data_IF_505378934933
#
_entry.id   IF_505378934933
#
_cell.length_a   1.000
_cell.length_b   1.000
_cell.length_c   1.000
_cell.angle_alpha   90.00
_cell.angle_beta   90.00
_cell.angle_gamma   90.00
#
_symmetry.space_group_name_H-M   'P 1'
#
loop_
_entity.id
_entity.type
_entity.pdbx_description
1 polymer ?
#
# COMPACT_ATOMS: atom_id res chain seq x y z
N UNK A 1 -22.59 25.84 5.30
CA UNK A 1 -21.67 24.95 3.97
C UNK A 1 -22.67 23.47 4.04
N UNK A 2 -22.85 24.20 2.48
CA UNK A 2 -23.53 22.56 2.48
C UNK A 2 -22.44 21.12 2.30
N UNK A 3 -23.02 19.94 3.17
CA UNK A 3 -22.41 18.59 3.10
C UNK A 3 -22.25 18.54 1.82
N UNK A 4 -21.43 18.15 1.25
CA UNK A 4 -20.97 17.80 -0.29
C UNK A 4 -20.62 16.49 -0.26
N UNK A 5 -20.43 15.62 0.95
CA UNK A 5 -20.25 14.03 1.31
C UNK A 5 -21.63 13.45 0.76
N UNK A 6 -22.25 13.72 0.39
CA UNK A 6 -23.59 13.00 -0.35
C UNK A 6 -23.28 12.26 -1.92
N UNK A 7 -22.98 13.54 -2.21
CA UNK A 7 -22.40 13.90 -3.85
C UNK A 7 -21.13 13.47 -4.40
N UNK A 8 -20.42 13.43 -3.13
CA UNK A 8 -19.00 12.97 -3.16
C UNK A 8 -19.05 11.30 -2.95
N UNK A 9 -20.28 10.79 -2.58
CA UNK A 9 -20.27 9.45 -2.33
C UNK A 9 -20.98 8.73 -3.40
N UNK A 10 -22.12 9.45 -4.14
CA UNK A 10 -22.91 9.27 -5.69
C UNK A 10 -22.15 9.68 -6.54
N UNK A 11 -20.88 10.04 -6.80
CA UNK A 11 -19.76 10.39 -7.30
C UNK A 11 -18.89 8.96 -7.72
N UNK A 12 -18.40 8.73 -6.78
CA UNK A 12 -17.95 7.38 -6.50
C UNK A 12 -18.55 5.99 -6.82
N UNK A 13 -19.92 6.24 -6.74
CA UNK A 13 -20.97 5.09 -7.27
C UNK A 13 -20.85 4.85 -8.59
N UNK A 14 -21.38 5.82 -8.87
CA UNK A 14 -21.40 6.65 -10.15
C UNK A 14 -20.30 5.73 -11.03
N UNK A 15 -19.29 6.17 -10.80
CA UNK A 15 -17.87 5.89 -11.58
C UNK A 15 -17.08 4.67 -11.45
N UNK A 16 -17.54 3.61 -9.73
CA UNK A 16 -17.59 2.40 -9.97
C UNK A 16 -18.23 1.70 -11.18
N UNK A 17 -19.65 2.05 -10.83
CA UNK A 17 -20.53 1.37 -11.73
C UNK A 17 -20.46 1.80 -13.16
N UNK A 18 -19.58 2.47 -13.59
CA UNK A 18 -19.36 2.81 -15.25
C UNK A 18 -18.45 1.79 -15.25
N UNK A 19 -16.92 1.72 -14.64
CA UNK A 19 -16.06 0.81 -14.70
C UNK A 19 -16.07 -0.21 -14.82
N UNK A 20 -17.18 -1.01 -13.93
CA UNK A 20 -17.20 -2.35 -13.64
C UNK A 20 -17.91 -2.87 -15.20
N UNK A 21 -18.52 -1.98 -15.84
CA UNK A 21 -19.38 -2.18 -17.10
C UNK A 21 -18.38 -2.58 -18.10
N UNK A 22 -16.87 -2.03 -17.96
CA UNK A 22 -16.12 -2.76 -19.40
C UNK A 22 -14.81 -2.87 -18.47
N UNK A 23 -15.46 -4.33 -17.15
CA UNK A 23 -14.49 -5.31 -16.76
C UNK A 23 -13.47 -4.85 -15.89
N UNK A 24 -13.18 -3.85 -15.78
CA UNK A 24 -12.00 -3.03 -14.96
C UNK A 24 -12.68 -3.35 -13.66
N UNK A 25 -11.39 -4.33 -12.60
CA UNK A 25 -11.41 -4.63 -11.55
C UNK A 25 -10.84 -3.34 -10.47
N UNK A 26 -11.79 -3.34 -9.90
CA UNK A 26 -11.87 -1.58 -8.58
C UNK A 26 -11.90 -2.23 -7.14
N UNK A 27 -10.63 -1.64 -6.38
CA UNK A 27 -10.55 -1.39 -5.32
C UNK A 27 -10.76 0.09 -4.49
N UNK A 28 -11.27 0.39 -3.44
CA UNK A 28 -11.06 1.31 -2.87
C UNK A 28 -9.94 1.14 -1.67
N UNK A 29 -8.86 2.58 -1.54
CA UNK A 29 -7.87 1.82 -0.70
C UNK A 29 -8.73 2.21 0.67
N UNK A 30 -8.12 1.00 1.59
CA UNK A 30 -8.16 1.35 3.17
C UNK A 30 -7.75 2.82 3.16
N UNK A 31 -6.74 3.05 2.95
CA UNK A 31 -5.90 4.50 3.68
C UNK A 31 -5.38 5.11 2.37
N UNK A 32 -5.73 6.87 2.87
CA UNK A 32 -5.61 7.53 1.74
C UNK A 32 -4.19 7.49 0.99
N UNK A 33 -4.35 7.41 -0.08
CA UNK A 33 -3.18 6.44 -0.85
C UNK A 33 -3.58 7.95 -1.90
N UNK A 34 -2.47 8.96 -1.27
CA UNK A 34 -2.11 10.22 -2.19
C UNK A 34 -3.23 10.95 -2.93
N UNK A 35 -4.16 11.00 -2.04
CA UNK A 35 -6.00 11.73 -2.89
C UNK A 35 -6.27 10.47 -3.47
N UNK A 36 -6.20 9.25 -3.98
CA UNK A 36 -6.94 8.15 -4.63
C UNK A 36 -7.95 7.73 -4.01
N UNK A 37 -9.80 7.97 -4.28
CA UNK A 37 -10.93 7.64 -3.90
C UNK A 37 -11.12 6.02 -4.34
N UNK A 38 -10.58 5.67 -5.60
CA UNK A 38 -10.42 4.08 -6.05
C UNK A 38 -9.09 3.98 -6.59
N UNK A 39 -8.99 2.56 -6.91
CA UNK A 39 -8.12 2.16 -7.30
C UNK A 39 -8.53 1.45 -8.71
N UNK A 40 -7.97 0.94 -9.49
CA UNK A 40 -8.06 -0.02 -10.65
C UNK A 40 -6.83 -1.01 -11.06
N UNK A 41 -7.19 -2.23 -10.89
CA UNK A 41 -6.02 -2.98 -10.87
C UNK A 41 -6.32 -3.65 -11.90
N UNK A 42 -5.20 -4.16 -12.83
CA UNK A 42 -4.90 -5.39 -13.70
C UNK A 42 -3.73 -6.17 -13.67
N UNK A 43 -4.12 -7.38 -13.87
CA UNK A 43 -3.15 -8.53 -13.75
C UNK A 43 -3.78 -9.06 -12.38
N UNK A 44 -4.20 -9.72 -11.62
CA UNK A 44 -4.73 -9.64 -10.01
C UNK A 44 -4.40 -11.10 -10.52
N UNK A 45 -4.27 -11.97 -11.19
CA UNK A 45 -3.78 -13.28 -11.40
C UNK A 45 -2.03 -13.11 -11.52
N UNK A 46 -1.16 -12.00 -11.36
CA UNK A 46 0.19 -11.95 -11.46
C UNK A 46 0.71 -11.26 -10.06
N UNK A 47 1.90 -12.12 -10.30
CA UNK A 47 2.81 -11.22 -9.02
C UNK A 47 2.66 -9.96 -8.53
N UNK A 48 2.51 -8.86 -9.55
CA UNK A 48 2.45 -7.82 -9.46
C UNK A 48 1.10 -7.16 -10.48
N UNK A 49 0.24 -6.50 -9.77
CA UNK A 49 -0.64 -5.91 -10.83
C UNK A 49 -0.21 -4.28 -10.99
N UNK A 50 -0.98 -3.83 -12.23
CA UNK A 50 -0.68 -2.50 -12.71
C UNK A 50 -1.80 -1.48 -11.86
N UNK A 51 -1.57 -0.44 -11.82
CA UNK A 51 -2.67 0.16 -10.85
C UNK A 51 -2.97 1.90 -11.36
N UNK A 52 -3.67 2.23 -11.49
CA UNK A 52 -4.30 3.02 -11.78
C UNK A 52 -4.75 4.12 -10.47
N UNK A 53 -4.33 4.92 -10.62
CA UNK A 53 -4.85 5.87 -8.95
C UNK A 53 -6.63 6.45 -9.74
N UNK A 54 -7.32 6.49 -8.83
CA UNK A 54 -8.85 7.11 -9.27
C UNK A 54 -8.81 8.48 -8.16
N UNK A 55 -8.85 10.14 -8.29
CA UNK A 55 -9.74 10.75 -7.30
C UNK A 55 -11.15 10.83 -8.64
N UNK A 56 -12.39 11.20 -7.57
CA UNK A 56 -13.29 11.57 -7.97
C UNK A 56 -13.85 12.70 -7.14
N UNK A 57 -14.24 13.33 -7.89
CA UNK A 57 -14.71 14.72 -7.68
C UNK A 57 -15.96 14.93 -8.14
N UNK A 58 -17.23 15.07 -7.16
CA UNK A 58 -18.86 15.43 -7.13
C UNK A 58 -18.56 17.04 -7.12
N UNK A 59 -19.91 17.54 -8.44
CA UNK A 59 -20.05 19.25 -8.52
C UNK A 59 -21.14 19.18 -8.85
N UNK A 60 -22.15 20.19 -8.56
CA UNK A 60 -23.16 20.67 -8.79
C UNK A 60 -23.44 21.59 -10.02
N UNK A 61 -24.04 21.41 -10.77
CA UNK A 61 -23.46 23.00 -12.07
C UNK A 61 -24.29 24.06 -11.90
N UNK A 62 -23.88 24.75 -11.16
CA UNK A 62 -24.88 26.38 -10.56
C UNK A 62 -24.27 27.32 -11.86
N UNK A 63 -25.22 28.03 -12.12
CA UNK A 63 -25.20 29.24 -12.89
C UNK A 63 -23.70 29.97 -12.26
N UNK A 64 -22.74 30.00 -11.46
CA UNK A 64 -22.01 30.75 -11.32
C UNK A 64 -20.64 29.81 -11.09
N UNK A 65 -19.10 29.78 -10.73
CA UNK A 65 -18.08 29.53 -11.32
C UNK A 65 -17.84 28.47 -9.82
N UNK A 66 -17.28 27.27 -10.74
CA UNK A 66 -17.56 25.58 -10.36
C UNK A 66 -16.11 26.10 -10.00
N UNK A 67 -15.13 24.72 -9.29
CA UNK A 67 -13.79 24.24 -9.43
C UNK A 67 -13.32 23.60 -8.80
N UNK A 68 -12.69 22.44 -9.18
CA UNK A 68 -11.78 21.42 -8.46
C UNK A 68 -10.56 21.90 -8.65
N UNK A 69 -10.04 20.90 -7.46
CA UNK A 69 -8.20 21.41 -7.09
C UNK A 69 -7.41 19.61 -6.88
N UNK A 70 -6.72 20.06 -7.61
CA UNK A 70 -5.85 18.43 -7.54
C UNK A 70 -4.06 18.96 -7.03
N UNK A 71 -4.35 18.47 -6.32
CA UNK A 71 -2.81 18.92 -5.41
C UNK A 71 -1.68 18.30 -6.36
N UNK A 72 -0.73 19.34 -6.68
CA UNK A 72 0.59 18.53 -7.81
C UNK A 72 1.63 17.23 -7.63
N UNK A 73 1.80 16.74 -6.32
CA UNK A 73 2.31 15.31 -5.98
C UNK A 73 0.96 14.19 -6.41
N UNK A 74 0.55 14.25 -6.65
CA UNK A 74 -0.96 13.96 -6.92
C UNK A 74 -0.44 13.26 -8.34
N UNK A 75 -0.31 13.96 -9.33
CA UNK A 75 -0.66 14.06 -10.72
C UNK A 75 0.77 13.24 -11.56
N UNK A 76 0.90 11.91 -11.52
CA UNK A 76 1.58 10.89 -11.97
C UNK A 76 1.05 10.66 -13.09
N UNK A 77 2.02 9.74 -13.95
CA UNK A 77 1.40 8.69 -15.46
C UNK A 77 0.08 7.80 -14.49
N UNK A 78 0.07 7.19 -13.42
CA UNK A 78 -0.70 6.22 -13.21
C UNK A 78 -1.72 7.28 -12.54
N UNK A 79 -1.97 8.24 -12.62
CA UNK A 79 -3.45 9.18 -11.86
C UNK A 79 -4.31 9.69 -12.78
N UNK A 80 -5.62 9.48 -12.62
CA UNK A 80 -6.73 10.02 -13.58
C UNK A 80 -7.86 10.77 -12.39
N UNK A 81 -8.53 11.78 -12.79
CA UNK A 81 -9.50 12.29 -12.49
C UNK A 81 -10.64 12.20 -12.69
N UNK A 82 -11.43 12.03 -12.22
CA UNK A 82 -12.80 11.53 -12.76
C UNK A 82 -13.97 12.65 -12.23
N UNK A 83 -14.26 14.11 -12.87
CA UNK A 83 -15.56 15.05 -12.77
C UNK A 83 -16.90 14.46 -12.90
N UNK A 84 -17.47 14.17 -11.37
CA UNK A 84 -18.95 13.98 -11.88
C UNK A 84 -19.47 15.23 -11.80
N UNK A 85 -20.67 15.68 -12.60
CA UNK A 85 -21.10 17.08 -12.64
C UNK A 85 -23.21 17.01 -12.59
N UNK A 86 -23.66 17.46 -12.31
CA UNK A 86 -24.69 17.53 -12.49
C UNK A 86 -25.99 18.89 -12.46
N UNK A 87 -26.61 18.77 -13.09
CA UNK A 87 -27.30 20.06 -13.73
C UNK A 87 -27.94 20.33 -12.28
N UNK A 88 -27.74 21.74 -11.95
CA UNK A 88 -29.23 22.56 -10.76
C UNK A 88 -30.30 22.20 -11.01
N UNK A 89 -30.68 22.41 -12.14
CA UNK A 89 -32.03 22.81 -12.81
C UNK A 89 -32.80 21.67 -13.03
N UNK A 90 -31.54 20.76 -14.13
CA UNK A 90 -31.95 19.27 -14.44
C UNK A 90 -31.79 17.95 -13.46
N UNK A 91 -31.57 17.62 -12.93
CA UNK A 91 -30.71 16.74 -11.99
C UNK A 91 -30.78 15.64 -12.25
N UNK A 92 -31.71 15.10 -13.11
CA UNK A 92 -31.50 13.66 -14.45
C UNK A 92 -30.73 14.25 -15.48
N UNK A 93 -29.51 14.89 -15.63
CA UNK A 93 -28.55 15.56 -16.70
C UNK A 93 -27.59 15.84 -15.49
N UNK A 94 -27.20 14.42 -15.87
CA UNK A 94 -25.41 14.04 -15.32
C UNK A 94 -24.46 14.33 -16.39
N UNK A 95 -23.15 14.72 -15.89
CA UNK A 95 -22.06 14.13 -16.96
C UNK A 95 -21.08 13.61 -16.47
N UNK A 96 -20.19 13.23 -17.04
CA UNK A 96 -18.96 12.05 -16.19
C UNK A 96 -17.81 12.74 -16.89
N UNK A 97 -16.74 13.85 -16.54
CA UNK A 97 -15.83 13.69 -17.16
C UNK A 97 -14.49 12.98 -16.55
N UNK A 98 -13.17 12.67 -17.75
CA UNK A 98 -12.13 12.00 -17.47
C UNK A 98 -10.80 12.83 -17.77
N UNK A 99 -10.12 13.27 -16.75
CA UNK A 99 -9.19 14.15 -17.09
C UNK A 99 -7.51 13.61 -16.55
N UNK A 100 -6.72 12.90 -17.95
CA UNK A 100 -5.38 12.26 -17.60
C UNK A 100 -4.33 13.31 -17.19
N UNK A 101 -3.09 12.74 -16.81
CA UNK A 101 -2.05 13.63 -16.23
C UNK A 101 -1.64 14.81 -16.97
N UNK A 102 -1.93 14.75 -18.40
CA UNK A 102 -1.52 16.11 -19.43
C UNK A 102 -2.90 16.78 -19.46
N UNK A 103 -3.95 16.33 -18.83
CA UNK A 103 -4.70 17.26 -18.98
C UNK A 103 -4.54 17.99 -17.67
N UNK A 104 -4.60 17.52 -16.93
CA UNK A 104 -4.54 18.09 -15.61
C UNK A 104 -3.30 18.99 -15.43
N UNK A 105 -2.23 18.94 -16.38
CA UNK A 105 -1.40 19.43 -16.31
C UNK A 105 -1.56 20.73 -16.92
N UNK A 106 -2.61 21.22 -17.97
CA UNK A 106 -2.64 22.15 -18.66
C UNK A 106 -4.02 23.35 -17.59
N UNK A 107 -4.02 22.67 -17.06
CA UNK A 107 -4.86 23.55 -15.84
C UNK A 107 -4.12 24.78 -15.20
N UNK A 108 -4.92 25.46 -14.84
CA UNK A 108 -4.26 26.60 -14.17
C UNK A 108 -3.75 26.39 -12.65
N UNK A 109 -2.22 26.69 -12.13
CA UNK A 109 -1.06 26.12 -11.15
C UNK A 109 -1.67 27.51 -10.33
N UNK A 110 -1.90 27.07 -8.85
CA UNK A 110 -2.13 28.06 -7.80
C UNK A 110 -1.56 27.41 -6.43
N UNK A 111 -0.67 28.03 -6.08
CA UNK A 111 0.67 26.73 -4.84
C UNK A 111 0.57 25.69 -5.59
N UNK A 112 0.66 24.77 -4.72
CA UNK A 112 1.03 23.53 -5.20
C UNK A 112 -0.11 22.84 -5.67
N UNK A 113 -1.29 23.19 -6.74
CA UNK A 113 -2.28 22.93 -6.82
C UNK A 113 -2.81 23.46 -8.32
N UNK A 114 -3.00 22.34 -9.24
CA UNK A 114 -3.59 22.42 -10.30
C UNK A 114 -5.02 22.60 -10.22
N UNK A 115 -5.84 24.06 -10.78
CA UNK A 115 -7.34 24.22 -10.89
C UNK A 115 -7.71 24.38 -11.80
N UNK A 116 -8.69 23.86 -12.15
CA UNK A 116 -10.05 23.68 -13.13
C UNK A 116 -11.20 24.42 -12.96
N UNK A 117 -11.89 25.77 -13.47
CA UNK A 117 -12.94 26.18 -12.73
C UNK A 117 -13.76 26.01 -14.34
N UNK A 118 -14.80 26.01 -14.06
CA UNK A 118 -16.07 25.61 -15.37
C UNK A 118 -17.45 26.77 -14.64
N UNK A 119 -18.40 26.47 -15.62
CA UNK A 119 -19.43 26.72 -15.29
C UNK A 119 -20.79 26.00 -16.37
N UNK A 120 -21.78 26.36 -16.00
CA UNK A 120 -22.51 25.45 -17.26
C UNK A 120 -22.36 25.28 -18.04
N UNK A 121 -22.24 26.68 -18.75
CA UNK A 121 -21.76 26.84 -20.20
C UNK A 121 -20.30 26.85 -20.52
N UNK A 122 -19.82 26.31 -20.44
CA UNK A 122 -18.02 26.33 -20.20
C UNK A 122 -18.34 24.23 -20.62
N UNK A 123 -18.72 23.83 -19.51
CA UNK A 123 -18.56 22.26 -20.08
C UNK A 123 -19.07 21.87 -21.21
N UNK A 124 -20.13 22.75 -21.92
CA UNK A 124 -21.00 22.08 -23.11
C UNK A 124 -19.93 22.64 -24.15
N UNK A 125 -18.69 23.07 -23.95
CA UNK A 125 -17.59 23.33 -24.93
C UNK A 125 -16.99 22.22 -25.23
N UNK A 126 -16.35 21.91 -26.63
CA UNK A 126 -15.35 21.16 -27.30
C UNK A 126 -14.36 21.02 -26.34
N UNK A 127 -13.83 21.48 -25.49
CA UNK A 127 -12.31 21.40 -24.92
C UNK A 127 -12.78 20.36 -23.62
N UNK A 128 -14.57 20.56 -22.99
CA UNK A 128 -14.78 19.78 -22.46
C UNK A 128 -15.64 18.41 -22.86
N UNK A 129 -15.93 18.57 -23.98
CA UNK A 129 -16.79 17.57 -25.15
C UNK A 129 -15.95 16.23 -25.12
N UNK A 130 -14.73 16.35 -25.60
CA UNK A 130 -13.65 15.92 -25.29
C UNK A 130 -13.07 15.03 -24.89
N UNK A 131 -13.53 14.87 -23.27
CA UNK A 131 -13.44 14.67 -22.28
C UNK A 131 -14.68 13.64 -21.40
N UNK A 132 -15.70 14.05 -22.09
CA UNK A 132 -16.60 13.40 -22.01
C UNK A 132 -16.47 11.69 -21.59
N UNK A 133 -16.61 11.13 -20.65
CA UNK A 133 -16.58 9.28 -20.70
C UNK A 133 -16.96 8.62 -21.99
N UNK A 134 -16.79 8.08 -22.41
CA UNK A 134 -16.90 7.30 -23.83
C UNK A 134 -16.00 6.07 -23.92
N UNK A 135 -16.50 5.33 -25.04
CA UNK A 135 -15.49 4.15 -25.62
C UNK A 135 -14.14 4.50 -25.60
N UNK A 136 -13.77 5.52 -26.50
CA UNK A 136 -12.54 6.17 -27.14
C UNK A 136 -11.32 6.45 -25.75
N UNK A 137 -12.57 6.95 -24.41
CA UNK A 137 -11.72 7.34 -23.16
C UNK A 137 -11.32 6.27 -22.57
N UNK A 138 -12.23 5.02 -22.38
CA UNK A 138 -12.12 3.54 -21.96
C UNK A 138 -11.27 3.37 -22.08
N UNK A 139 -10.99 3.28 -23.75
CA UNK A 139 -9.73 2.43 -24.64
C UNK A 139 -8.26 3.16 -24.03
N UNK A 140 -8.63 4.72 -23.95
CA UNK A 140 -7.48 5.42 -23.67
C UNK A 140 -6.99 4.93 -21.63
N UNK A 141 -8.18 5.15 -20.93
CA UNK A 141 -7.88 4.23 -19.52
C UNK A 141 -7.22 2.63 -19.82
N UNK A 142 -7.32 1.90 -20.57
CA UNK A 142 -6.57 0.61 -20.32
C UNK A 142 -5.21 0.67 -21.34
N UNK A 143 -5.08 1.83 -22.52
CA UNK A 143 -3.18 2.09 -23.12
C UNK A 143 -2.55 2.98 -21.17
N UNK A 144 -3.50 3.67 -20.72
CA UNK A 144 -2.74 4.28 -19.54
C UNK A 144 -2.33 2.92 -18.87
N UNK A 145 -3.23 2.25 -18.64
CA UNK A 145 -3.09 1.10 -17.50
C UNK A 145 -1.54 -0.01 -18.41
N UNK A 146 -2.02 -0.71 -19.32
CA UNK A 146 -1.02 -1.21 -19.85
C UNK A 146 0.34 -0.48 -19.60
N UNK A 147 0.36 0.71 -19.81
CA UNK A 147 1.70 1.60 -19.68
C UNK A 147 2.67 1.88 -18.27
N UNK A 148 1.43 1.84 -17.10
CA UNK A 148 1.72 2.21 -16.35
C UNK A 148 2.81 0.97 -15.41
N UNK A 149 4.00 1.31 -15.05
CA UNK A 149 5.43 1.02 -14.43
C UNK A 149 4.52 0.43 -13.06
N UNK A 150 4.73 -1.31 -12.87
CA UNK A 150 4.45 -1.98 -11.90
C UNK A 150 5.45 -1.49 -10.36
N UNK A 151 4.56 -0.56 -10.01
CA UNK A 151 5.65 -0.14 -8.42
C UNK A 151 5.35 -1.49 -7.51
N UNK A 152 6.23 -1.89 -7.32
CA UNK A 152 7.05 -3.25 -6.31
C UNK A 152 7.18 -1.83 -4.92
N UNK A 153 6.82 -2.30 -3.95
CA UNK A 153 6.46 -1.54 -2.59
C UNK A 153 7.58 -3.10 -2.07
N UNK A 154 8.51 -2.84 -0.96
CA UNK A 154 8.71 -4.23 -0.21
C UNK A 154 8.30 -3.81 1.59
N UNK A 155 7.35 -4.87 1.31
CA UNK A 155 6.87 -5.03 3.65
C UNK A 155 7.19 -6.30 4.02
N UNK A 156 8.02 -5.54 5.14
CA UNK A 156 8.32 -6.75 6.34
C UNK A 156 7.02 -7.04 6.91
N UNK A 157 6.56 -8.08 6.61
CA UNK A 157 5.33 -8.74 7.99
C UNK A 157 6.04 -9.81 8.72
N UNK A 158 5.19 -9.46 10.07
CA UNK A 158 6.51 -10.29 10.99
C UNK A 158 4.86 -10.41 11.88
N UNK A 159 5.06 -11.82 12.43
CA UNK A 159 4.58 -12.34 13.77
C UNK A 159 5.25 -11.51 15.10
N UNK A 160 4.81 -10.89 16.06
CA UNK A 160 5.31 -10.35 16.81
C UNK A 160 5.64 -11.10 17.87
N UNK A 161 4.94 -11.79 18.12
CA UNK A 161 5.40 -12.98 19.26
C UNK A 161 6.37 -13.81 18.89
N UNK A 162 6.83 -14.34 17.80
CA UNK A 162 7.92 -15.17 16.88
C UNK A 162 9.03 -13.96 17.66
N UNK A 163 8.87 -13.00 17.00
CA UNK A 163 10.35 -12.03 16.81
C UNK A 163 10.86 -11.42 18.72
N UNK A 164 9.67 -10.91 19.50
CA UNK A 164 10.27 -10.88 20.62
C UNK A 164 10.60 -11.88 21.30
N UNK A 165 9.86 -13.47 21.07
CA UNK A 165 10.38 -14.76 21.97
C UNK A 165 12.00 -14.93 21.48
N UNK A 166 12.14 -14.55 19.79
CA UNK A 166 13.50 -15.37 19.58
C UNK A 166 14.64 -14.29 19.79
N UNK A 167 14.14 -12.65 20.08
CA UNK A 167 15.06 -11.65 20.17
C UNK A 167 15.61 -11.82 21.81
N UNK A 168 14.62 -12.44 22.81
CA UNK A 168 14.73 -12.40 24.35
C UNK A 168 15.68 -14.10 24.72
N UNK A 169 15.75 -14.77 23.74
CA UNK A 169 16.50 -16.27 23.55
C UNK A 169 17.67 -15.84 22.96
N UNK A 170 17.65 -15.41 22.19
CA UNK A 170 19.28 -15.00 21.42
C UNK A 170 19.79 -14.12 22.50
N UNK A 171 18.91 -13.25 23.02
CA UNK A 171 19.74 -12.14 23.85
C UNK A 171 20.67 -13.01 25.46
N UNK A 172 19.81 -14.06 25.24
CA UNK A 172 20.08 -14.88 26.59
C UNK A 172 21.00 -15.72 26.49
N UNK A 173 20.81 -16.48 25.09
CA UNK A 173 22.58 -17.43 24.94
C UNK A 173 23.79 -16.24 24.67
N UNK A 174 23.50 -15.26 24.04
CA UNK A 174 24.57 -14.23 23.53
C UNK A 174 25.43 -13.91 24.77
N UNK A 175 24.54 -13.35 25.70
CA UNK A 175 24.97 -13.13 26.82
C UNK A 175 25.61 -13.96 27.81
N UNK A 176 25.02 -14.91 28.11
CA UNK A 176 25.82 -16.00 28.56
C UNK A 176 26.94 -16.50 27.92
N UNK A 177 27.22 -16.34 26.54
CA UNK A 177 28.40 -16.51 25.78
C UNK A 177 30.04 -15.86 25.90
N UNK A 178 28.39 -14.36 25.96
CA UNK A 178 30.20 -13.22 26.08
C UNK A 178 28.95 -11.74 27.53
N UNK A 179 29.50 -12.46 28.72
CA UNK A 179 28.63 -11.65 29.89
C UNK A 179 30.06 -10.34 29.94
N UNK A 180 31.02 -10.32 29.66
CA UNK A 180 32.14 -9.31 29.49
C UNK A 180 31.94 -8.32 28.18
N UNK A 181 30.95 -8.32 27.60
CA UNK A 181 30.41 -7.43 26.22
C UNK A 181 29.46 -6.52 26.76
N UNK A 182 28.81 -6.78 28.11
CA UNK A 182 27.25 -5.96 29.02
C UNK A 182 26.46 -5.61 27.08
N UNK A 183 25.99 -6.90 26.74
CA UNK A 183 24.42 -6.70 26.09
C UNK A 183 23.65 -6.35 26.08
N UNK A 184 23.33 -5.22 25.40
CA UNK A 184 21.88 -5.03 25.68
C UNK A 184 20.66 -5.52 25.15
N UNK A 185 19.67 -6.11 25.29
CA UNK A 185 18.23 -6.38 24.70
C UNK A 185 18.26 -5.34 23.51
N UNK A 186 17.86 -5.88 22.06
CA UNK A 186 18.14 -4.67 21.08
C UNK A 186 16.65 -4.49 21.09
N UNK A 187 16.15 -3.29 20.16
CA UNK A 187 14.86 -2.87 20.20
C UNK A 187 14.40 -3.69 19.01
N UNK A 188 12.70 -3.83 18.79
CA UNK A 188 12.51 -4.37 17.75
C UNK A 188 12.60 -3.47 16.53
N UNK A 189 12.63 -2.38 16.37
CA UNK A 189 12.90 -1.54 15.56
C UNK A 189 14.74 -1.77 14.66
N UNK A 190 15.37 -1.96 15.94
CA UNK A 190 16.58 -2.07 14.96
C UNK A 190 16.77 -3.68 14.59
N UNK A 191 16.00 -4.73 15.30
CA UNK A 191 16.29 -5.91 14.88
C UNK A 191 15.88 -5.78 13.26
N UNK A 192 14.13 -5.24 12.72
CA UNK A 192 13.82 -5.30 12.01
C UNK A 192 14.36 -4.33 11.03
N UNK A 193 15.20 -3.45 10.87
CA UNK A 193 15.95 -2.05 10.27
C UNK A 193 17.19 -3.03 9.40
N UNK A 194 17.91 -4.31 10.16
CA UNK A 194 19.22 -5.04 10.00
C UNK A 194 18.50 -6.47 9.51
N UNK A 195 17.44 -6.85 9.71
CA UNK A 195 16.68 -7.80 8.44
C UNK A 195 16.57 -7.28 7.08
N UNK A 196 15.66 -5.89 7.14
CA UNK A 196 16.09 -5.49 5.69
C UNK A 196 17.46 -5.14 4.79
N UNK A 197 18.11 -4.70 5.85
CA UNK A 197 19.62 -4.26 5.14
C UNK A 197 20.02 -5.91 5.07
N UNK A 198 20.00 -7.08 5.97
CA UNK A 198 20.43 -7.94 5.24
C UNK A 198 19.95 -8.86 4.28
N UNK A 199 18.40 -8.63 3.89
CA UNK A 199 17.82 -9.59 3.43
C UNK A 199 17.19 -9.44 2.39
N UNK A 200 16.52 -7.60 2.47
CA UNK A 200 15.97 -7.31 1.60
C UNK A 200 16.90 -7.56 -0.02
N UNK A 201 16.28 -8.01 -0.92
CA UNK A 201 16.86 -8.64 -2.48
C UNK A 201 16.08 -8.35 -3.39
N UNK A 202 14.61 -7.09 -2.79
CA UNK A 202 14.01 -6.49 -4.07
C UNK A 202 14.42 -5.41 -4.19
N UNK A 203 14.43 -5.35 -5.62
CA UNK A 203 14.64 -3.64 -6.01
C UNK A 203 13.29 -2.76 -6.47
N UNK A 204 13.18 -1.79 -4.95
CA UNK A 204 12.13 -0.93 -4.95
C UNK A 204 12.81 0.22 -5.56
N UNK A 205 11.81 0.42 -6.60
CA UNK A 205 12.36 2.14 -6.97
C UNK A 205 11.74 3.28 -6.38
N UNK A 206 11.25 2.82 -5.27
CA UNK A 206 10.64 3.81 -3.99
C UNK A 206 11.19 4.04 -3.07
N UNK A 207 11.87 4.85 -2.49
CA UNK A 207 13.11 4.71 -1.26
C UNK A 207 11.67 4.13 0.28
N UNK A 208 10.89 3.55 0.06
CA UNK A 208 9.74 3.30 1.24
C UNK A 208 9.91 1.68 1.38
N UNK A 209 10.13 1.61 2.70
CA UNK A 209 9.78 0.44 3.60
C UNK A 209 8.82 0.06 4.32
N UNK A 210 7.43 -0.81 4.18
CA UNK A 210 6.78 -1.11 5.05
C UNK A 210 6.58 -2.15 6.14
N UNK A 211 6.62 -1.98 7.61
CA UNK A 211 7.19 -2.92 8.58
C UNK A 211 5.44 -3.05 9.15
N UNK A 212 4.78 -4.00 9.21
CA UNK A 212 3.82 -4.82 9.60
C UNK A 212 4.16 -5.54 10.86
N UNK A 213 4.03 -5.27 11.80
CA UNK A 213 4.27 -5.88 13.34
C UNK A 213 2.99 -6.46 13.93
N UNK A 214 2.80 -7.55 13.88
CA UNK A 214 1.52 -8.25 14.68
C UNK A 214 1.67 -8.97 16.03
N UNK A 215 0.78 -8.31 16.73
CA UNK A 215 1.15 -8.73 18.28
C UNK A 215 -0.74 -8.98 18.51
N UNK A 216 -0.26 -10.13 19.60
CA UNK A 216 -1.75 -10.05 20.27
C UNK A 216 -2.06 -9.52 21.55
N UNK A 217 -3.03 -8.47 21.80
CA UNK A 217 -3.25 -7.77 22.95
C UNK A 217 -4.86 -8.06 23.33
N UNK A 218 -5.15 -8.65 24.35
CA UNK A 218 -6.48 -9.07 25.04
C UNK A 218 -7.46 -7.98 25.19
N UNK A 219 -6.23 -6.69 25.92
CA UNK A 219 -7.36 -5.23 25.43
C UNK A 219 -7.89 -4.54 24.54
N UNK A 220 -7.61 -5.16 23.48
CA UNK A 220 -7.67 -4.53 21.99
C UNK A 220 -9.63 -4.97 21.79
N UNK A 221 -10.42 -4.74 20.90
CA UNK A 221 -10.99 -5.00 20.18
C UNK A 221 -11.39 -4.85 18.77
N UNK A 222 -11.28 -6.46 18.44
CA UNK A 222 -11.07 -6.72 17.00
C UNK A 222 -9.16 -6.20 16.83
N UNK A 223 -9.19 -6.32 15.34
CA UNK A 223 -8.08 -5.61 14.83
C UNK A 223 -7.72 -4.37 14.35
N UNK A 224 -6.92 -3.60 14.83
CA UNK A 224 -6.32 -2.42 14.43
C UNK A 224 -4.67 -1.73 14.62
N UNK A 225 -4.41 -0.89 14.04
CA UNK A 225 -3.24 -0.09 14.01
C UNK A 225 -3.27 0.83 15.56
N UNK A 226 -1.89 0.73 16.01
CA UNK A 226 -2.41 1.06 17.32
C UNK A 226 -1.08 2.15 17.44
N UNK A 227 -0.29 2.31 16.68
CA UNK A 227 1.19 3.14 16.64
C UNK A 227 1.83 3.14 15.39
N UNK A 228 2.13 3.94 14.89
CA UNK A 228 2.54 4.50 13.71
C UNK A 228 4.15 5.13 13.34
N UNK A 229 5.25 4.71 13.37
CA UNK A 229 6.24 5.44 12.76
C UNK A 229 6.89 5.67 11.63
N UNK A 230 7.62 7.10 11.39
CA UNK A 230 8.33 7.10 10.61
C UNK A 230 9.91 7.62 10.79
N UNK A 231 10.47 6.58 10.11
CA UNK A 231 12.27 6.13 10.77
C UNK A 231 13.03 6.06 8.94
N UNK A 232 13.82 7.56 9.19
CA UNK A 232 14.41 8.12 8.09
C UNK A 232 15.98 7.80 8.05
N UNK A 233 16.33 6.61 7.04
CA UNK A 233 17.52 6.28 7.52
C UNK A 233 17.88 6.36 5.66
N UNK A 234 19.38 6.68 5.74
CA UNK A 234 19.92 7.09 3.96
C UNK A 234 18.95 7.09 2.76
N UNK A 235 18.04 7.94 2.57
CA UNK A 235 17.09 8.06 1.93
C UNK A 235 15.96 7.46 1.72
N UNK A 236 16.06 6.27 2.57
CA UNK A 236 14.82 5.63 2.86
C UNK A 236 13.63 5.78 3.95
N UNK A 237 12.74 5.51 3.37
CA UNK A 237 11.32 6.16 4.47
C UNK A 237 10.88 4.71 5.18
N UNK A 238 11.35 4.55 6.09
CA UNK A 238 10.86 3.09 7.02
C UNK A 238 9.49 3.82 7.51
N UNK A 239 8.25 3.00 7.53
CA UNK A 239 7.40 3.03 7.88
C UNK A 239 6.86 2.23 8.06
N UNK A 240 6.67 1.91 10.21
CA UNK A 240 6.56 1.21 11.03
C UNK A 240 5.23 0.82 11.56
N UNK A 241 4.33 -0.08 11.34
CA UNK A 241 2.76 -0.22 11.43
C UNK A 241 2.45 -1.45 13.07
N UNK A 242 2.45 -0.79 14.20
CA UNK A 242 1.75 -1.87 15.10
C UNK A 242 0.49 -2.25 14.97
N UNK A 243 0.20 -3.12 14.93
CA UNK A 243 -1.13 -4.04 14.54
C UNK A 243 -1.40 -4.74 15.94
N UNK A 244 -2.54 -4.70 16.56
CA UNK A 244 -3.11 -5.09 17.74
C UNK A 244 -4.26 -5.94 17.08
N UNK A 245 -4.76 -7.63 17.47
CA UNK A 245 -5.46 -7.68 17.40
C UNK A 245 -5.46 -9.02 19.04
N UNK A 246 -7.13 -9.23 19.18
CA UNK A 246 -7.41 -9.63 20.39
C UNK A 246 -8.03 -11.56 19.73
N UNK A 247 -7.55 -11.55 18.80
CA UNK A 247 -7.93 -12.69 17.57
C UNK A 247 -6.25 -13.59 17.87
N UNK A 248 -6.41 -14.22 16.43
CA UNK A 248 -5.16 -14.94 16.29
C UNK A 248 -4.25 -14.43 15.37
N UNK A 249 -3.11 -14.10 15.51
CA UNK A 249 -2.41 -13.36 14.66
C UNK A 249 -2.19 -13.89 13.56
N UNK A 250 -2.07 -14.63 13.18
CA UNK A 250 -1.84 -15.75 12.21
C UNK A 250 -3.19 -15.04 10.79
N UNK A 251 -4.34 -14.77 11.42
CA UNK A 251 -5.65 -14.89 10.78
C UNK A 251 -5.62 -13.33 9.81
N UNK A 252 -4.95 -12.03 10.78
CA UNK A 252 -4.91 -10.66 10.31
C UNK A 252 -3.79 -10.96 9.60
N UNK A 253 -2.20 -11.38 9.42
CA UNK A 253 -1.59 -11.93 8.46
C UNK A 253 -1.83 -12.14 6.74
N UNK A 254 -2.60 -13.45 7.28
CA UNK A 254 -3.24 -14.35 6.36
C UNK A 254 -4.57 -12.93 5.62
N UNK A 255 -4.86 -12.26 6.33
CA UNK A 255 -6.39 -11.32 5.28
C UNK A 255 -4.89 -10.26 4.61
N UNK A 256 -3.62 -9.71 5.67
CA UNK A 256 -2.89 -9.29 4.44
C UNK A 256 -2.59 -9.40 3.54
N UNK A 257 -1.93 -10.85 3.47
CA UNK A 257 -1.30 -11.45 2.59
C UNK A 257 -1.68 -10.88 1.06
N UNK A 258 -3.22 -11.92 1.66
CA UNK A 258 -3.74 -11.70 0.38
C UNK A 258 -4.61 -10.01 -0.14
N UNK A 259 -4.90 -9.06 0.60
CA UNK A 259 -4.34 -7.83 0.14
C UNK A 259 -3.41 -7.15 -1.05
N UNK A 260 -2.50 -7.83 -0.50
CA UNK A 260 -1.07 -6.92 -1.22
C UNK A 260 -0.23 -8.25 -1.75
N UNK A 261 -1.01 -8.99 -2.00
CA UNK A 261 -0.44 -10.57 -3.44
C UNK A 261 -0.03 -9.75 -4.17
N UNK A 262 -0.50 -8.96 -4.98
CA UNK A 262 0.12 -8.50 -6.07
C UNK A 262 0.61 -7.13 -6.01
N UNK A 263 0.84 -6.50 -4.89
CA UNK A 263 1.01 -4.79 -5.13
C UNK A 263 2.68 -5.01 -4.02
N UNK A 264 3.09 -6.26 -3.45
CA UNK A 264 4.13 -5.98 -2.38
C UNK A 264 4.88 -7.19 -2.76
N UNK A 265 6.23 -6.69 -2.71
CA UNK A 265 7.34 -7.96 -2.56
C UNK A 265 6.91 -8.10 -0.64
N UNK A 266 7.44 -9.37 -0.32
CA UNK A 266 6.91 -10.01 1.25
C UNK A 266 8.51 -10.39 1.53
N UNK A 267 8.91 -9.91 2.78
CA UNK A 267 10.04 -10.46 3.51
C UNK A 267 8.75 -10.52 4.90
N UNK A 268 8.86 -11.94 5.27
CA UNK A 268 8.21 -12.41 6.30
C UNK A 268 8.82 -13.27 7.28
N UNK A 269 8.47 -12.40 8.96
CA UNK A 269 9.59 -12.84 9.92
C UNK A 269 8.52 -13.81 10.54
N UNK A 270 8.49 -15.19 10.83
CA UNK A 270 8.13 -15.85 11.26
C UNK A 270 8.14 -17.71 11.31
N UNK A 271 8.17 -18.22 12.19
CA UNK A 271 8.86 -20.00 12.30
C UNK A 271 8.01 -20.44 12.96
N UNK A 272 6.52 -20.80 12.27
CA UNK A 272 5.24 -21.75 13.24
C UNK A 272 4.49 -22.24 12.04
N UNK A 273 4.49 -23.49 12.13
CA UNK A 273 4.14 -23.98 10.57
C UNK A 273 2.89 -23.57 10.63
N UNK A 274 1.52 -23.35 11.15
CA UNK A 274 0.43 -22.35 10.69
C UNK A 274 0.33 -21.41 10.18
N UNK A 275 1.97 -21.27 9.25
CA UNK A 275 1.83 -19.86 8.09
C UNK A 275 2.27 -21.17 6.81
N UNK A 276 2.39 -22.41 6.64
CA UNK A 276 2.54 -23.54 5.47
C UNK A 276 1.75 -23.41 4.80
N UNK A 277 0.32 -23.48 5.09
CA UNK A 277 -0.98 -23.53 4.42
C UNK A 277 -0.94 -22.19 3.06
N UNK A 278 -0.73 -21.00 3.61
CA UNK A 278 -0.89 -19.71 3.13
C UNK A 278 0.26 -19.56 1.95
N UNK A 279 1.84 -20.14 3.05
CA UNK A 279 2.74 -19.94 2.21
C UNK A 279 2.65 -20.45 0.61
N UNK A 280 1.99 -21.84 0.71
CA UNK A 280 1.94 -22.73 -0.18
C UNK A 280 0.74 -21.87 -1.47
N UNK A 281 -0.27 -21.45 -0.93
CA UNK A 281 -1.16 -20.51 -1.67
C UNK A 281 -0.22 -19.61 -2.29
N UNK A 282 0.30 -19.07 -1.64
CA UNK A 282 0.94 -17.63 -2.24
C UNK A 282 2.17 -18.32 -3.44
N UNK A 283 3.20 -19.33 -2.92
CA UNK A 283 3.95 -19.82 -4.06
C UNK A 283 3.27 -20.44 -5.25
N UNK A 284 2.08 -21.40 -5.09
CA UNK A 284 1.07 -21.52 -6.77
C UNK A 284 0.90 -20.26 -7.46
N UNK A 285 0.62 -19.11 -6.69
CA UNK A 285 0.25 -17.98 -7.61
C UNK A 285 1.51 -16.82 -7.80
N UNK A 286 2.89 -17.85 -7.87
CA UNK A 286 3.95 -17.53 -8.11
C UNK A 286 4.51 -16.24 -7.72
N UNK A 287 4.01 -15.80 -6.31
CA UNK A 287 4.58 -14.73 -5.57
C UNK A 287 5.54 -14.96 -4.89
N UNK A 288 6.80 -14.28 -5.20
CA UNK A 288 7.82 -14.31 -4.11
C UNK A 288 7.95 -13.74 -2.81
N UNK A 289 8.22 -14.62 -1.78
CA UNK A 289 8.51 -14.36 -0.76
C UNK A 289 10.40 -14.79 0.06
N UNK A 290 10.68 -13.60 1.08
CA UNK A 290 11.86 -14.51 1.45
C UNK A 290 11.43 -14.19 2.63
N UNK A 291 11.81 -15.72 3.37
CA UNK A 291 10.89 -15.78 4.79
C UNK A 291 12.54 -15.34 5.87
N UNK A 292 12.20 -15.09 7.03
CA UNK A 292 13.40 -14.81 8.22
C UNK A 292 12.77 -15.53 9.46
N UNK A 293 13.28 -16.74 9.56
CA UNK A 293 13.03 -17.96 10.69
C UNK A 293 13.91 -18.29 11.03
N UNK A 294 13.89 -19.29 12.29
CA UNK A 294 15.38 -20.31 12.54
C UNK A 294 16.00 -20.75 11.49
N UNK A 295 16.80 -20.87 11.59
CA UNK A 295 17.93 -22.01 10.51
C UNK A 295 17.37 -23.53 10.46
N UNK A 296 17.74 -24.57 9.33
CA UNK A 296 17.23 -25.43 9.31
C UNK A 296 17.81 -26.16 10.68
N UNK A 297 19.51 -26.01 11.54
CA UNK A 297 19.96 -26.37 12.30
C UNK A 297 19.84 -25.99 13.68
N UNK A 298 19.03 -24.93 13.85
CA UNK A 298 18.51 -24.27 15.28
C UNK A 298 16.44 -24.56 15.32
N UNK A 299 16.60 -25.47 14.84
CA UNK A 299 15.12 -26.09 14.90
C UNK A 299 13.71 -25.61 14.30
N UNK A 300 14.25 -24.78 12.91
CA UNK A 300 12.76 -24.13 11.99
C UNK A 300 11.87 -25.34 12.30
N UNK A 301 10.46 -24.81 12.26
CA UNK A 301 9.01 -25.21 12.33
C UNK A 301 8.20 -25.21 11.10
N UNK A 302 8.86 -24.53 9.95
CA UNK A 302 7.83 -24.59 8.47
C UNK A 302 8.85 -25.21 7.33
N UNK A 303 8.47 -25.81 6.81
CA UNK A 303 8.72 -26.82 5.01
C UNK A 303 8.06 -25.71 4.38
N UNK A 304 9.04 -25.47 3.50
CA UNK A 304 8.62 -24.05 2.55
C UNK A 304 10.13 -24.22 1.33
N UNK A 305 9.53 -23.79 0.17
CA UNK A 305 10.22 -24.07 -1.25
C UNK A 305 10.97 -22.54 -1.34
N UNK A 306 10.45 -21.41 -0.44
CA UNK A 306 10.80 -19.86 -0.41
C UNK A 306 12.43 -19.95 -0.21
N UNK A 307 13.10 -19.06 -0.25
CA UNK A 307 14.33 -18.39 -0.11
C UNK A 307 14.14 -18.15 1.60
N UNK A 308 15.22 -17.97 2.29
CA UNK A 308 14.90 -17.81 4.18
C UNK A 308 16.43 -17.42 4.24
N UNK A 309 16.26 -16.12 5.11
CA UNK A 309 17.12 -16.03 6.21
C UNK A 309 17.39 -16.52 7.99
N UNK A 310 18.08 -16.48 8.23
CA UNK A 310 18.52 -16.89 9.37
C UNK A 310 18.16 -15.64 10.20
N UNK A 311 17.14 -15.81 11.36
CA UNK A 311 17.14 -14.42 12.63
C UNK A 311 17.63 -14.22 13.38
N UNK A 312 18.59 -14.80 13.70
CA UNK A 312 19.79 -14.85 14.74
C UNK A 312 20.63 -13.90 14.45
N UNK A 313 20.96 -13.65 13.20
CA UNK A 313 22.12 -12.64 12.72
C UNK A 313 21.76 -11.09 12.71
N UNK A 314 20.72 -11.03 11.97
CA UNK A 314 20.07 -9.05 12.55
C UNK A 314 20.09 -8.60 13.98
N UNK A 315 19.55 -9.49 14.89
CA UNK A 315 19.51 -9.50 16.54
C UNK A 315 21.27 -9.50 16.50
N UNK A 316 21.71 -10.44 16.10
CA UNK A 316 23.22 -10.67 16.97
C UNK A 316 23.53 -8.89 16.45
N UNK A 317 23.30 -8.60 15.03
CA UNK A 317 23.98 -7.11 14.48
C UNK A 317 23.08 -5.95 15.25
N UNK A 318 21.92 -6.35 15.95
CA UNK A 318 21.23 -5.40 16.66
C UNK A 318 21.83 -4.93 17.86
N UNK A 319 22.48 -6.22 18.59
CA UNK A 319 23.02 -6.04 19.91
C UNK A 319 24.18 -5.85 19.73
N UNK A 320 24.88 -5.40 18.35
CA UNK A 320 26.38 -4.82 18.41
C UNK A 320 27.41 -5.92 18.22
N UNK A 321 27.01 -6.84 17.67
CA UNK A 321 28.20 -7.97 18.27
C UNK A 321 28.76 -8.38 16.78
N UNK A 322 28.58 -7.50 15.92
CA UNK A 322 29.58 -7.68 14.89
C UNK A 322 30.62 -6.17 15.36
N UNK A 323 30.57 -5.20 16.59
CA UNK A 323 31.53 -4.36 16.78
C UNK A 323 32.60 -5.76 17.49
N UNK A 324 32.55 -6.63 17.68
CA UNK A 324 33.22 -7.48 18.62
C UNK A 324 34.26 -8.52 17.55
N UNK A 325 33.50 -8.94 16.35
CA UNK A 325 33.95 -9.92 15.90
C UNK A 325 35.35 -9.29 14.87
N UNK A 326 36.45 -9.94 14.84
CA UNK A 326 37.54 -9.21 14.44
C UNK A 326 38.07 -10.63 13.57
#
# INVERSE_FOLDING_TARGET
MIDNKPLEEEAENFIKSKLLRYGFNLAKPSFDIKGADLIVLDNIDSQYSKILKIQSKGRTLKKTSNSIKIHESYVKDDFIVFLYAIDEEDKEKDYLFVFFKEDIKSWNKTNDNYVLSFTSNSILKDQFQCKLFSKSVVERITKTLEKVEVKKYTSVVVDGHFLERTIDETFKLYSGLYPEKGLQVPSVEDVIMNITTMYNRFESEENVLNFHIYNYNENTDGSKVVAGNIVVSNDMENRIYFHETNGFVFQDIEEYFIKVLNLENIIFVADDVIYEPILHSLESKNVDVILVMHSETGGNNMFTGYRWGAIYYPIAQAMGLGRYEW
#
